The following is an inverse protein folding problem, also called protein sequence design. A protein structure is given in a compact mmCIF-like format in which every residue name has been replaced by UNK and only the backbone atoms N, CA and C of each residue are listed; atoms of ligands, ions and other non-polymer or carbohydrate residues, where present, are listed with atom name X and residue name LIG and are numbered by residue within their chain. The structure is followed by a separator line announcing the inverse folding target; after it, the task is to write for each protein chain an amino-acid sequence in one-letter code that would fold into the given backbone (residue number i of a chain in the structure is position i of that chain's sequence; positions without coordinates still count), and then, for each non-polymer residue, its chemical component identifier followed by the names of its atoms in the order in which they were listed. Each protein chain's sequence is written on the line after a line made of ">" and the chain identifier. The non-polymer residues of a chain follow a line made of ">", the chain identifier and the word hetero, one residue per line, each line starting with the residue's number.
data_IF_806434712620
#
_entry.id   IF_806434712620
#
_cell.length_a   1.000
_cell.length_b   1.000
_cell.length_c   1.000
_cell.angle_alpha   90.00
_cell.angle_beta   90.00
_cell.angle_gamma   90.00
#
_symmetry.space_group_name_H-M   'P 1'
#
loop_
_entity.id
_entity.type
_entity.pdbx_description
1 polymer ?
#
# COMPACT_ATOMS: atom_id res chain seq x y z
N UNK A 1 -1.21 27.02 -3.95
CA UNK A 1 -1.71 25.68 -4.77
C UNK A 1 -1.77 24.42 -3.48
N UNK A 2 -2.11 23.98 -3.03
CA UNK A 2 -1.75 22.94 -1.48
C UNK A 2 -1.37 21.94 -2.10
N UNK A 3 -0.38 22.00 -1.47
CA UNK A 3 0.55 20.73 -2.02
C UNK A 3 0.57 19.14 -0.97
N UNK A 4 -1.07 19.28 -1.13
CA UNK A 4 -1.43 17.93 -0.78
C UNK A 4 -1.58 16.48 -1.62
N UNK A 5 -1.05 16.19 -2.22
CA UNK A 5 -1.33 15.44 -3.66
C UNK A 5 -0.79 13.90 -3.51
N UNK A 6 0.54 14.09 -3.30
CA UNK A 6 1.25 12.93 -3.25
C UNK A 6 0.83 11.69 -2.54
N UNK A 7 0.72 12.01 -1.02
CA UNK A 7 0.66 11.24 -0.05
C UNK A 7 -0.41 10.99 0.21
N UNK A 8 -1.28 11.78 0.00
CA UNK A 8 -3.16 11.20 0.00
C UNK A 8 -3.44 10.55 -0.85
N UNK A 9 -3.06 10.14 -2.08
CA UNK A 9 -3.91 9.54 -2.82
C UNK A 9 -2.79 8.00 -2.60
N UNK A 10 -1.75 8.01 -1.90
CA UNK A 10 -1.18 7.03 -1.28
C UNK A 10 -2.30 6.48 -0.08
N UNK A 11 -2.16 6.56 0.47
CA UNK A 11 -2.83 6.20 1.76
C UNK A 11 -4.82 5.85 1.38
N UNK A 12 -5.07 7.01 0.66
CA UNK A 12 -6.73 6.75 -0.17
C UNK A 12 -6.53 5.24 -1.10
N UNK A 13 -5.66 5.43 -1.59
CA UNK A 13 -5.45 3.91 -2.54
C UNK A 13 -5.20 2.87 -1.81
N UNK A 14 -4.13 2.85 -0.62
CA UNK A 14 -3.76 1.48 -0.16
C UNK A 14 -5.26 1.06 0.54
N UNK A 15 -6.43 1.98 1.45
CA UNK A 15 -7.28 2.18 1.76
C UNK A 15 -8.61 0.99 1.40
N UNK A 16 -8.48 1.99 -0.07
CA UNK A 16 -9.27 1.06 -1.04
C UNK A 16 -9.20 0.04 -1.48
N UNK A 17 -7.85 0.10 -1.92
CA UNK A 17 -7.27 -1.46 -2.18
C UNK A 17 -7.09 -2.76 -0.68
N UNK A 18 -7.19 -2.35 0.44
CA UNK A 18 -7.56 -3.31 0.91
C UNK A 18 -8.86 -3.64 1.67
N UNK A 19 -9.95 -2.15 0.96
CA UNK A 19 -11.23 -2.57 1.40
C UNK A 19 -11.97 -3.59 -0.52
N UNK A 20 -11.15 -3.24 -0.89
CA UNK A 20 -11.38 -4.23 -2.56
C UNK A 20 -11.43 -5.92 -2.51
N UNK A 21 -9.92 -5.91 -2.35
CA UNK A 21 -9.00 -7.10 -1.85
C UNK A 21 -8.88 -7.99 -0.45
N UNK A 22 -9.35 -7.37 0.28
CA UNK A 22 -9.22 -7.87 2.21
C UNK A 22 -7.52 -8.56 2.24
N UNK A 23 -7.46 -9.52 2.55
CA UNK A 23 -6.76 -10.10 2.82
C UNK A 23 -5.29 -10.51 1.39
N UNK A 24 -6.26 -10.36 0.21
CA UNK A 24 -5.42 -10.83 -1.11
C UNK A 24 -4.89 -9.03 -1.28
N UNK A 25 -4.83 -8.03 -0.57
CA UNK A 25 -4.70 -7.18 -1.09
C UNK A 25 -2.79 -6.52 -1.24
N UNK A 26 -2.42 -7.27 0.03
CA UNK A 26 -1.00 -7.65 -0.02
C UNK A 26 -0.23 -8.42 -1.53
N UNK A 27 -0.88 -9.51 -1.84
CA UNK A 27 -0.60 -10.34 -2.98
C UNK A 27 -1.21 -9.52 -4.23
N UNK A 28 -1.85 -8.97 -4.11
CA UNK A 28 -2.07 -8.33 -5.49
C UNK A 28 -1.71 -6.80 -5.74
N UNK A 29 -0.93 -6.43 -4.64
CA UNK A 29 -0.23 -5.14 -4.96
C UNK A 29 1.69 -5.62 -5.30
N UNK A 30 1.94 -6.77 -4.82
CA UNK A 30 3.10 -7.35 -5.32
C UNK A 30 2.97 -8.15 -6.31
N UNK A 31 2.20 -8.36 -6.73
CA UNK A 31 1.42 -9.22 -8.65
C UNK A 31 2.06 -7.79 -9.28
N UNK A 32 1.00 -6.57 -8.98
CA UNK A 32 1.28 -4.99 -9.82
C UNK A 32 2.13 -4.28 -9.93
N UNK A 33 2.67 -4.59 -8.68
CA UNK A 33 4.73 -4.41 -8.80
C UNK A 33 5.59 -4.60 -9.31
N UNK A 34 5.50 -6.05 -9.42
CA UNK A 34 5.95 -7.10 -10.44
C UNK A 34 5.68 -7.16 -12.06
N UNK A 35 4.43 -6.77 -12.28
CA UNK A 35 3.63 -6.04 -13.56
C UNK A 35 4.52 -5.27 -13.99
N UNK A 36 4.92 -4.36 -13.45
CA UNK A 36 5.30 -2.76 -13.84
C UNK A 36 7.11 -3.04 -13.93
N UNK A 37 7.66 -3.89 -13.29
CA UNK A 37 8.99 -4.11 -13.40
C UNK A 37 8.93 -4.76 -14.76
N UNK A 38 8.22 -5.58 -15.05
CA UNK A 38 8.10 -6.19 -16.46
C UNK A 38 8.43 -5.71 -17.62
N UNK A 39 7.25 -4.56 -17.25
CA UNK A 39 7.05 -3.75 -18.30
C UNK A 39 8.04 -2.64 -18.40
N UNK A 40 8.78 -2.87 -17.75
CA UNK A 40 10.20 -1.65 -17.61
C UNK A 40 9.60 -0.60 -16.65
N UNK A 41 8.34 -0.19 -16.29
CA UNK A 41 7.76 1.10 -15.47
C UNK A 41 8.61 1.35 -14.36
N UNK A 42 9.52 1.24 -14.16
CA UNK A 42 10.56 1.54 -12.40
C UNK A 42 10.14 2.82 -11.60
N UNK A 43 9.14 4.09 -12.44
CA UNK A 43 8.65 4.60 -11.70
C UNK A 43 7.15 4.22 -10.91
N UNK A 44 6.86 3.49 -11.69
CA UNK A 44 5.76 3.04 -11.06
C UNK A 44 5.53 2.00 -10.72
N UNK A 45 6.42 1.20 -10.43
CA UNK A 45 7.05 0.15 -9.72
C UNK A 45 7.37 0.44 -8.56
N UNK A 46 8.29 1.43 -8.15
CA UNK A 46 8.66 2.48 -6.83
C UNK A 46 7.31 2.88 -6.03
N UNK A 47 6.11 3.33 -6.80
CA UNK A 47 4.81 3.97 -6.13
C UNK A 47 4.23 2.66 -5.22
N UNK A 48 4.12 1.56 -6.47
CA UNK A 48 3.73 0.31 -5.62
C UNK A 48 4.26 -0.17 -5.06
N UNK A 49 6.01 -0.10 -4.38
CA UNK A 49 6.70 -0.51 -3.69
C UNK A 49 6.48 0.10 -2.53
N UNK A 50 5.51 1.53 -2.67
CA UNK A 50 5.66 2.46 -1.37
C UNK A 50 4.20 1.82 -0.83
N UNK A 51 3.30 1.39 -1.62
CA UNK A 51 2.05 0.69 -2.02
C UNK A 51 1.89 -0.55 -0.99
N UNK A 52 2.89 -1.39 -1.63
CA UNK A 52 3.15 -2.58 -0.62
C UNK A 52 3.28 -2.69 0.63
N UNK A 53 4.05 -1.54 0.51
CA UNK A 53 4.91 -1.40 2.09
C UNK A 53 3.99 -0.73 3.32
N UNK A 54 2.87 0.07 2.39
CA UNK A 54 2.08 0.31 3.51
C UNK A 54 0.91 -0.65 3.65
N UNK A 55 0.77 -1.39 2.84
CA UNK A 55 -0.33 -2.62 3.01
C UNK A 55 -0.27 -3.51 4.02
N UNK A 56 1.44 -3.72 3.96
CA UNK A 56 2.01 -4.81 5.00
C UNK A 56 2.01 -4.57 6.19
N UNK A 57 2.01 -2.87 6.55
CA UNK A 57 2.32 -2.32 7.55
C UNK A 57 1.00 -2.37 8.34
N UNK A 58 -0.05 -1.81 7.73
CA UNK A 58 -1.49 -1.74 7.95
C UNK A 58 -1.78 -3.63 8.26
N UNK A 59 -1.34 -4.56 7.82
CA UNK A 59 -1.46 -5.74 8.06
C UNK A 59 -0.58 -6.39 9.29
N UNK A 60 0.45 -5.66 9.31
CA UNK A 60 1.18 -6.31 10.36
C UNK A 60 0.89 -5.21 11.64
N UNK A 61 0.40 -4.39 11.43
CA UNK A 61 0.43 -3.18 12.71
C UNK A 61 -1.02 -3.17 12.80
N UNK A 62 -2.25 -3.80 12.45
CA UNK A 62 -3.31 -3.90 13.60
C UNK A 62 -3.16 -4.77 14.32
N UNK A 63 -2.01 -5.76 15.24
CA UNK A 63 -1.16 -5.93 15.60
C UNK A 63 -0.77 -5.43 16.73
N UNK A 64 -0.53 -4.44 16.77
CA UNK A 64 0.51 -3.26 17.89
C UNK A 64 -0.13 -1.87 18.17
N UNK A 65 -1.58 -1.88 17.99
CA UNK A 65 -2.17 -0.58 18.08
C UNK A 65 -3.10 -1.07 19.20
N UNK A 66 -2.63 -2.65 19.68
CA UNK A 66 -3.93 -3.37 20.79
C UNK A 66 -3.09 -3.55 22.19
N UNK A 67 -1.62 -2.99 22.59
CA UNK A 67 -0.81 -3.09 23.51
C UNK A 67 0.33 -2.04 23.87
N UNK A 68 -0.77 -1.50 24.89
CA UNK A 68 -0.64 -1.23 26.41
C UNK A 68 -1.66 -0.04 26.65
N UNK A 69 -2.91 -0.32 27.07
CA UNK A 69 -3.01 -0.98 28.75
C UNK A 69 -2.49 -0.59 29.99
N UNK A 70 -3.02 0.29 30.69
CA UNK A 70 -3.55 0.60 32.12
C UNK A 70 -2.31 1.71 33.00
#
# INVERSE_FOLDING_TARGET
>A
MPEHDATTNLDETVRRFIIRYGDDALGEAQRRMHELVDAGDTDGAETWRRVVAAIAAVHTGAGRRGKKLH
#
